data_IF_308966933263
#
_entry.id   IF_308966933263
#
_cell.length_a   1.000
_cell.length_b   1.000
_cell.length_c   1.000
_cell.angle_alpha   90.00
_cell.angle_beta   90.00
_cell.angle_gamma   90.00
#
_symmetry.space_group_name_H-M   'P 1'
#
loop_
_entity.id
_entity.type
_entity.pdbx_description
1 polymer ?
#
# COMPACT_ATOMS: atom_id res chain seq x y z
N UNK A 1 8.95 24.35 -15.33
CA UNK A 1 8.13 25.65 -15.66
C UNK A 1 6.56 25.46 -15.93
N UNK A 2 6.42 24.97 -17.23
CA UNK A 2 5.92 24.95 -17.77
C UNK A 2 4.91 23.50 -17.66
N UNK A 3 5.97 22.62 -16.78
CA UNK A 3 4.77 21.67 -15.93
C UNK A 3 4.06 21.64 -14.93
N UNK A 4 4.24 22.03 -13.94
CA UNK A 4 3.45 22.83 -12.67
C UNK A 4 2.44 23.42 -13.30
N UNK A 5 2.35 24.08 -14.42
CA UNK A 5 0.66 24.66 -14.84
C UNK A 5 -0.37 23.77 -16.12
N UNK A 6 0.56 22.56 -15.79
CA UNK A 6 -0.60 21.88 -17.00
C UNK A 6 -0.96 20.53 -15.66
N UNK A 7 -0.81 20.46 -14.40
CA UNK A 7 -1.37 19.72 -13.18
C UNK A 7 -2.58 21.10 -12.83
N UNK A 8 -3.00 21.89 -12.89
CA UNK A 8 -3.36 22.88 -12.10
C UNK A 8 -4.80 22.78 -12.75
N UNK A 9 -4.85 22.98 -14.27
CA UNK A 9 -5.70 22.76 -15.33
C UNK A 9 -6.80 21.65 -14.76
N UNK A 10 -6.66 20.29 -14.18
CA UNK A 10 -7.71 18.99 -14.63
C UNK A 10 -8.23 18.67 -12.89
N UNK A 11 -7.28 19.39 -12.16
CA UNK A 11 -8.17 19.47 -10.87
C UNK A 11 -9.51 19.86 -10.12
N UNK A 12 -10.43 20.14 -11.39
CA UNK A 12 -11.74 21.00 -10.87
C UNK A 12 -12.56 19.91 -10.76
N UNK A 13 -12.28 18.62 -10.11
CA UNK A 13 -13.21 17.77 -9.81
C UNK A 13 -12.96 17.14 -8.00
N UNK A 14 -11.56 17.42 -7.82
CA UNK A 14 -10.86 16.92 -6.78
C UNK A 14 -10.88 18.68 -6.11
N UNK A 15 -10.93 19.63 -6.84
CA UNK A 15 -11.25 21.04 -5.75
C UNK A 15 -12.19 21.18 -5.27
N UNK A 16 -13.58 20.57 -5.73
CA UNK A 16 -14.61 20.59 -4.97
C UNK A 16 -15.16 19.76 -3.54
N UNK A 17 -14.26 18.57 -3.74
CA UNK A 17 -13.87 18.12 -1.94
C UNK A 17 -12.96 18.62 -1.11
N UNK A 18 -12.56 19.42 -1.78
CA UNK A 18 -10.48 19.98 -0.97
C UNK A 18 -11.43 21.38 -0.45
N UNK A 19 -12.26 22.18 -0.62
CA UNK A 19 -12.71 22.81 0.01
C UNK A 19 -13.44 22.85 1.27
N UNK A 20 -13.42 22.05 1.84
CA UNK A 20 -13.98 21.38 3.31
C UNK A 20 -13.47 20.87 3.72
N UNK A 21 -11.91 20.44 3.66
CA UNK A 21 -11.53 19.58 4.50
C UNK A 21 -10.84 20.12 5.94
N UNK A 22 -11.11 19.93 7.21
CA UNK A 22 -10.33 20.34 8.52
C UNK A 22 -8.67 19.47 8.19
N UNK A 23 -8.45 20.43 9.02
CA UNK A 23 -7.00 20.88 9.22
C UNK A 23 -5.67 19.09 9.32
N UNK A 24 -6.41 17.87 10.33
CA UNK A 24 -6.12 16.90 10.30
C UNK A 24 -5.90 16.29 8.82
N UNK A 25 -7.35 16.63 8.29
CA UNK A 25 -7.64 15.63 6.67
C UNK A 25 -6.41 16.21 5.99
N UNK A 26 -6.39 17.76 5.76
CA UNK A 26 -5.44 18.40 5.40
C UNK A 26 -3.78 17.92 5.43
N UNK A 27 -3.23 17.79 6.72
CA UNK A 27 -2.94 17.55 6.95
C UNK A 27 -1.98 15.94 6.79
N UNK A 28 -3.16 15.10 6.74
CA UNK A 28 -2.68 13.79 6.56
C UNK A 28 -2.54 13.23 5.06
N UNK A 29 -3.29 13.79 4.27
CA UNK A 29 -3.66 14.28 2.61
C UNK A 29 -2.23 14.74 2.05
N UNK A 30 -1.59 15.83 2.77
CA UNK A 30 -0.79 16.28 2.06
C UNK A 30 0.83 15.72 2.23
N UNK A 31 0.50 15.02 3.51
CA UNK A 31 2.14 13.77 4.04
C UNK A 31 2.26 12.98 2.68
N UNK A 32 1.05 12.37 2.16
CA UNK A 32 1.13 11.18 1.97
C UNK A 32 1.93 11.38 0.19
N UNK A 33 1.80 12.50 -0.43
CA UNK A 33 2.66 13.01 -1.75
C UNK A 33 4.32 12.83 -1.55
N UNK A 34 4.68 13.07 -0.65
CA UNK A 34 6.00 13.01 -0.31
C UNK A 34 6.23 11.51 -0.36
N UNK A 35 6.06 10.85 0.92
CA UNK A 35 6.63 9.33 0.76
C UNK A 35 6.75 8.47 -0.58
N UNK A 36 5.90 8.89 -1.93
CA UNK A 36 5.25 8.28 -2.95
C UNK A 36 6.57 8.74 -3.98
N UNK A 37 7.07 9.96 -3.89
CA UNK A 37 8.24 10.92 -4.73
C UNK A 37 8.91 9.95 -4.27
N UNK A 38 9.53 9.85 -3.44
CA UNK A 38 10.76 9.51 -2.64
C UNK A 38 10.99 7.72 -2.85
N UNK A 39 9.70 7.19 -2.75
CA UNK A 39 9.53 5.31 -3.01
C UNK A 39 10.04 5.38 -4.67
N UNK A 40 9.41 5.93 -5.14
CA UNK A 40 9.53 5.79 -6.58
C UNK A 40 10.91 6.23 -7.19
N UNK A 41 11.04 7.80 -6.75
CA UNK A 41 13.07 7.79 -6.90
C UNK A 41 13.99 6.54 -6.80
N UNK A 42 13.56 6.05 -5.28
CA UNK A 42 14.73 4.71 -4.61
C UNK A 42 14.43 3.74 -5.92
N UNK A 43 13.10 3.46 -6.18
CA UNK A 43 12.97 2.23 -6.95
C UNK A 43 13.71 2.45 -8.34
N UNK A 44 13.28 3.45 -9.17
CA UNK A 44 14.06 3.49 -10.01
C UNK A 44 15.54 3.75 -10.40
N UNK A 45 16.08 4.41 -8.99
CA UNK A 45 17.67 4.26 -8.72
C UNK A 45 18.29 2.89 -8.58
N UNK A 46 17.25 1.44 -8.07
CA UNK A 46 17.36 0.41 -8.05
C UNK A 46 17.41 -0.27 -9.63
N UNK A 47 16.45 0.57 -10.51
CA UNK A 47 16.40 0.04 -12.22
C UNK A 47 18.06 0.42 -12.67
N UNK A 48 18.13 1.35 -12.50
CA UNK A 48 19.68 2.26 -13.07
C UNK A 48 20.65 1.56 -12.44
N UNK A 49 21.08 0.97 -11.65
CA UNK A 49 21.82 -0.03 -11.39
C UNK A 49 22.19 -1.08 -11.74
N UNK A 50 20.95 -1.60 -12.22
CA UNK A 50 20.48 -2.21 -12.92
C UNK A 50 20.75 -2.13 -14.62
N UNK A 51 21.05 -1.08 -14.91
CA UNK A 51 21.21 -1.16 -16.55
C UNK A 51 19.70 -0.77 -16.93
N UNK A 52 18.41 -0.34 -16.38
CA UNK A 52 17.67 -0.61 -16.86
C UNK A 52 17.13 1.36 -17.26
N UNK A 53 16.13 1.59 -17.55
CA UNK A 53 15.79 3.15 -17.67
C UNK A 53 14.15 3.02 -17.71
N UNK A 54 13.81 2.21 -17.03
CA UNK A 54 12.60 1.76 -16.48
C UNK A 54 12.34 3.36 -15.66
N UNK A 55 11.04 3.55 -15.51
CA UNK A 55 10.58 4.82 -15.00
C UNK A 55 8.91 4.70 -14.53
N UNK A 56 8.51 5.14 -13.45
CA UNK A 56 6.84 5.08 -13.09
C UNK A 56 6.34 6.52 -13.99
N UNK A 57 5.22 5.80 -14.79
CA UNK A 57 4.20 6.36 -15.34
C UNK A 57 3.18 6.66 -14.48
N UNK A 58 3.13 7.96 -14.76
CA UNK A 58 1.78 8.53 -13.41
C UNK A 58 0.29 8.16 -14.29
N UNK A 59 -0.74 7.89 -13.72
CA UNK A 59 -1.76 7.87 -14.08
C UNK A 59 -2.84 9.03 -13.13
N UNK A 60 -3.34 9.75 -13.16
CA UNK A 60 -4.37 10.51 -12.15
C UNK A 60 -5.93 9.41 -12.72
N UNK A 61 -6.43 9.64 -11.77
CA UNK A 61 -7.86 8.91 -11.67
C UNK A 61 -8.97 9.79 -10.88
N UNK A 62 -10.06 9.54 -10.84
CA UNK A 62 -11.18 10.58 -10.58
C UNK A 62 -12.05 9.36 -10.02
N UNK A 63 -12.95 9.25 -8.84
CA UNK A 63 -14.19 8.52 -8.55
C UNK A 63 -14.93 9.19 -7.98
N UNK A 64 -16.17 8.62 -8.52
CA UNK A 64 -17.89 9.05 -8.48
C UNK A 64 -18.16 8.51 -7.35
N UNK A 65 -19.36 9.37 -6.35
CA UNK A 65 -19.62 9.12 -4.98
C UNK A 65 -21.23 8.29 -5.24
N UNK A 66 -21.59 7.49 -4.53
CA UNK A 66 -23.04 7.35 -4.98
C UNK A 66 -24.29 7.64 -5.15
N UNK A 67 -23.99 9.32 -5.27
CA UNK A 67 -25.02 10.17 -5.05
C UNK A 67 -24.70 10.78 -6.81
N UNK A 68 -23.39 10.11 -7.70
CA UNK A 68 -22.94 10.96 -8.45
C UNK A 68 -22.56 12.02 -8.45
N UNK A 69 -22.06 12.64 -7.32
CA UNK A 69 -20.91 13.85 -6.62
C UNK A 69 -19.42 13.02 -7.06
N UNK A 70 -19.02 14.57 -6.64
CA UNK A 70 -17.31 14.06 -7.16
C UNK A 70 -17.14 13.52 -5.82
N UNK A 71 -16.63 12.11 -5.90
CA UNK A 71 -15.97 11.35 -5.05
C UNK A 71 -14.65 11.22 -4.11
N UNK A 72 -13.64 12.21 -4.84
CA UNK A 72 -12.44 12.36 -5.09
C UNK A 72 -11.39 11.30 -6.24
N UNK A 73 -10.60 11.19 -5.30
CA UNK A 73 -9.58 10.52 -6.72
C UNK A 73 -7.55 10.57 -5.81
N UNK A 74 -7.05 9.67 -7.13
CA UNK A 74 -5.98 9.69 -6.67
C UNK A 74 -4.85 9.77 -7.97
N UNK A 75 -3.34 9.39 -7.23
CA UNK A 75 -2.54 9.22 -9.01
C UNK A 75 -2.03 7.65 -8.47
N UNK A 76 -2.47 7.15 -9.76
CA UNK A 76 -1.56 5.74 -9.87
C UNK A 76 -0.15 5.80 -10.29
N UNK A 77 0.59 5.37 -9.62
CA UNK A 77 2.34 4.89 -10.55
C UNK A 77 2.33 3.57 -10.89
N UNK A 78 2.99 3.51 -12.16
CA UNK A 78 3.39 1.83 -12.62
C UNK A 78 4.57 1.97 -13.09
N UNK A 79 5.26 0.58 -12.38
CA UNK A 79 6.68 0.77 -13.22
C UNK A 79 6.74 -0.40 -13.86
N UNK A 80 7.31 -1.05 -14.82
CA UNK A 80 8.05 -2.16 -14.90
C UNK A 80 9.07 -2.33 -15.95
N UNK A 81 9.99 -3.33 -15.40
CA UNK A 81 11.50 -2.90 -15.44
C UNK A 81 12.11 -3.66 -15.10
N UNK A 82 13.36 -4.52 -15.11
CA UNK A 82 14.47 -5.52 -15.20
C UNK A 82 14.37 -6.24 -13.52
N UNK A 83 14.18 -5.28 -12.78
CA UNK A 83 14.51 -6.00 -11.02
C UNK A 83 13.22 -5.69 -10.89
N UNK A 84 11.90 -4.98 -11.00
CA UNK A 84 10.91 -4.59 -10.63
C UNK A 84 10.39 -5.22 -12.04
N UNK A 85 9.32 -6.28 -11.94
CA UNK A 85 8.68 -6.97 -12.89
C UNK A 85 7.11 -6.41 -13.29
N UNK A 86 6.61 -5.67 -11.92
CA UNK A 86 5.45 -4.32 -11.79
C UNK A 86 5.45 -3.91 -10.55
N UNK A 87 5.71 -2.69 -10.68
CA UNK A 87 5.15 -2.32 -9.01
C UNK A 87 4.12 -0.93 -9.71
N UNK A 88 3.24 -1.16 -8.24
CA UNK A 88 2.32 -0.09 -8.48
C UNK A 88 2.59 0.72 -6.86
N UNK A 89 2.71 2.26 -7.04
CA UNK A 89 2.01 3.30 -6.01
C UNK A 89 1.38 3.79 -6.66
N UNK A 90 0.40 4.14 -5.47
CA UNK A 90 -1.22 4.68 -5.79
C UNK A 90 -1.29 5.87 -4.63
N UNK A 91 -1.57 7.02 -4.78
CA UNK A 91 -1.83 7.86 -3.48
C UNK A 91 -3.04 8.00 -4.01
N UNK A 92 -4.22 8.55 -2.74
CA UNK A 92 -5.88 8.49 -3.14
C UNK A 92 -6.45 9.43 -2.21
N UNK A 93 -7.08 10.46 -2.74
CA UNK A 93 -8.17 10.94 -1.72
C UNK A 93 -9.40 10.58 -2.09
N UNK A 94 -10.00 9.88 -1.25
CA UNK A 94 -11.96 9.84 -1.04
C UNK A 94 -12.49 9.98 -0.40
N UNK A 95 -13.76 10.61 -0.72
CA UNK A 95 -15.26 10.86 0.11
C UNK A 95 -16.30 10.79 -0.64
N UNK A 96 -17.13 10.68 0.58
CA UNK A 96 -18.72 10.59 0.05
C UNK A 96 -19.54 9.53 1.00
N UNK A 97 -20.15 8.87 0.74
CA UNK A 97 -21.23 8.05 1.74
C UNK A 97 -21.24 7.04 1.85
N UNK A 98 -21.13 6.02 2.41
CA UNK A 98 -20.99 4.38 2.19
C UNK A 98 -22.90 4.14 1.93
N UNK A 99 -22.78 2.95 1.47
CA UNK A 99 -24.04 2.46 1.64
C UNK A 99 -24.53 2.14 2.90
N UNK A 100 -26.01 2.18 2.92
CA UNK A 100 -26.57 1.65 4.93
C UNK A 100 -25.66 0.03 5.10
N UNK A 101 -26.20 -0.72 3.79
CA UNK A 101 -25.63 -1.93 4.42
C UNK A 101 -23.81 -2.02 4.54
N UNK A 102 -22.96 -1.05 3.95
CA UNK A 102 -21.87 -0.76 3.94
C UNK A 102 -21.29 -0.35 5.65
N UNK A 103 -21.83 0.89 6.22
CA UNK A 103 -21.80 1.77 6.56
C UNK A 103 -22.01 1.17 8.76
N UNK A 104 -23.16 -0.11 7.99
CA UNK A 104 -23.26 -0.94 9.84
C UNK A 104 -21.96 -1.63 10.18
N UNK A 105 -20.69 -1.71 8.66
CA UNK A 105 -19.71 -2.65 9.18
C UNK A 105 -18.44 -1.88 9.44
N UNK A 106 -18.34 -0.07 9.52
CA UNK A 106 -17.64 0.51 9.65
C UNK A 106 -17.81 1.30 10.47
N UNK A 107 -16.44 1.33 11.56
CA UNK A 107 -16.47 2.30 13.31
C UNK A 107 -17.22 3.72 12.39
N UNK A 108 -18.50 4.44 13.29
CA UNK A 108 -18.87 5.72 13.48
C UNK A 108 -19.22 6.36 12.15
N UNK A 109 -19.28 5.13 11.15
CA UNK A 109 -21.09 5.31 10.28
C UNK A 109 -21.98 4.55 10.27
N UNK A 110 -22.33 4.52 11.32
CA UNK A 110 -23.70 3.96 12.02
C UNK A 110 -24.84 5.05 11.71
N UNK A 111 -24.37 6.13 11.83
CA UNK A 111 -25.12 7.29 12.11
C UNK A 111 -25.31 8.03 11.35
N UNK A 112 -24.31 8.21 10.42
CA UNK A 112 -24.15 9.11 9.45
C UNK A 112 -22.56 8.46 8.65
N UNK A 113 -23.15 8.32 7.50
CA UNK A 113 -22.71 7.27 6.49
C UNK A 113 -21.16 8.31 5.79
N UNK A 114 -20.94 9.15 5.45
CA UNK A 114 -19.60 9.95 5.39
C UNK A 114 -18.79 9.66 5.72
N UNK A 115 -17.99 9.46 4.51
CA UNK A 115 -16.55 8.99 5.10
C UNK A 115 -15.61 10.26 4.34
N UNK A 116 -14.26 10.50 5.22
CA UNK A 116 -13.04 10.72 3.99
C UNK A 116 -11.74 9.62 4.39
N UNK A 117 -11.43 9.22 3.48
CA UNK A 117 -9.80 8.27 3.55
C UNK A 117 -9.20 8.69 2.33
N UNK A 118 -7.71 8.96 3.25
CA UNK A 118 -6.29 9.30 2.48
C UNK A 118 -5.23 8.44 2.70
N UNK A 119 -4.49 8.14 1.26
CA UNK A 119 -3.60 6.91 2.03
C UNK A 119 -2.84 6.75 0.85
N UNK A 120 -1.62 6.38 0.96
CA UNK A 120 -0.60 5.63 -0.21
C UNK A 120 -0.69 3.91 0.14
N UNK A 121 -0.72 3.25 -1.10
CA UNK A 121 -0.28 2.02 -1.29
C UNK A 121 0.50 1.78 -2.68
N UNK A 122 1.13 0.79 -1.90
CA UNK A 122 2.58 -0.09 -2.84
C UNK A 122 2.41 -1.33 -2.48
N UNK A 123 2.32 -1.75 -3.82
CA UNK A 123 2.73 -3.64 -3.90
C UNK A 123 3.75 -3.52 -4.89
N UNK A 124 4.96 -4.17 -4.98
CA UNK A 124 5.95 -4.26 -5.97
C UNK A 124 5.83 -5.99 -6.11
N UNK A 125 6.22 -6.49 -7.25
CA UNK A 125 6.06 -7.93 -7.72
C UNK A 125 7.34 -7.74 -8.74
N UNK A 126 8.15 -8.85 -8.28
CA UNK A 126 9.86 -8.83 -8.64
C UNK A 126 10.44 -9.73 -9.79
N UNK A 127 11.41 -9.45 -10.55
CA UNK A 127 11.57 -10.12 -11.77
C UNK A 127 12.82 -11.43 -11.08
N UNK A 128 13.26 -11.43 -10.49
CA UNK A 128 13.97 -12.78 -9.78
C UNK A 128 13.32 -13.45 -8.31
N UNK A 129 13.23 -14.33 -8.02
CA UNK A 129 12.16 -15.05 -7.71
C UNK A 129 12.91 -15.10 -5.67
N UNK A 130 14.61 -14.46 -6.29
CA UNK A 130 15.05 -14.46 -4.94
C UNK A 130 14.76 -13.28 -4.10
N UNK A 131 14.65 -12.24 -5.18
CA UNK A 131 14.28 -10.60 -4.37
C UNK A 131 12.30 -10.69 -3.70
N UNK A 132 12.08 -10.66 -2.43
CA UNK A 132 10.61 -10.96 -2.18
C UNK A 132 10.01 -9.90 -2.74
N UNK A 133 8.84 -10.04 -3.08
CA UNK A 133 7.65 -9.20 -2.99
C UNK A 133 7.04 -8.46 -2.29
N UNK A 134 6.52 -7.62 -2.16
CA UNK A 134 6.34 -6.31 -0.32
C UNK A 134 5.00 -5.58 -1.10
N UNK A 135 4.12 -5.34 0.15
CA UNK A 135 2.98 -4.93 0.00
C UNK A 135 3.72 -3.85 1.48
N UNK A 136 3.14 -2.36 1.23
CA UNK A 136 2.80 -1.62 2.09
C UNK A 136 1.89 -0.66 1.79
N UNK A 137 0.73 -0.20 3.05
CA UNK A 137 0.31 0.97 3.24
C UNK A 137 0.14 1.85 4.28
N UNK A 138 -0.44 2.83 4.14
CA UNK A 138 -0.90 3.87 5.04
C UNK A 138 -1.61 4.49 4.99
N UNK A 139 -3.01 5.23 5.49
CA UNK A 139 -4.06 5.61 5.82
C UNK A 139 -4.43 6.47 7.06
N UNK A 140 -5.51 7.21 6.62
CA UNK A 140 -6.03 7.79 7.51
C UNK A 140 -7.43 8.31 7.32
N UNK A 141 -8.08 7.39 7.92
CA UNK A 141 -9.87 7.80 7.71
C UNK A 141 -10.81 8.65 8.94
N UNK A 142 -11.78 9.13 8.06
CA UNK A 142 -12.70 9.60 8.81
C UNK A 142 -14.33 9.55 8.50
N UNK A 143 -14.84 8.83 10.22
CA UNK A 143 -16.17 8.78 9.68
C UNK A 143 -16.85 9.87 11.04
N UNK A 144 -17.54 9.39 11.52
CA UNK A 144 -17.43 10.28 12.81
C UNK A 144 -17.06 10.22 13.97
N UNK A 145 -15.64 8.72 13.67
CA UNK A 145 -14.68 8.89 14.68
C UNK A 145 -13.34 8.81 13.10
N UNK A 146 -12.37 9.11 13.61
CA UNK A 146 -11.05 9.63 12.86
C UNK A 146 -9.93 8.19 13.48
N UNK A 147 -8.83 7.68 12.79
CA UNK A 147 -8.18 6.78 12.69
C UNK A 147 -7.18 7.02 11.73
N UNK A 148 -6.02 6.24 12.09
CA UNK A 148 -4.89 5.87 11.04
C UNK A 148 -4.71 4.61 11.24
N UNK A 149 -4.47 4.05 10.33
CA UNK A 149 -4.43 2.08 9.92
C UNK A 149 -2.99 2.28 8.64
N UNK A 150 -2.49 1.36 8.94
CA UNK A 150 -1.64 0.55 7.84
C UNK A 150 -1.18 -0.90 8.23
N UNK A 151 0.56 -0.63 7.78
CA UNK A 151 1.20 -1.80 7.51
C UNK A 151 2.43 -2.44 6.30
N UNK A 152 2.91 -3.21 6.48
CA UNK A 152 4.27 -3.16 5.57
C UNK A 152 4.36 -4.81 5.71
N UNK A 153 4.54 -5.68 4.75
CA UNK A 153 4.83 -7.19 4.98
C UNK A 153 5.60 -7.63 3.93
N UNK A 154 6.49 -8.30 3.84
CA UNK A 154 7.23 -8.93 3.28
C UNK A 154 6.53 -10.43 2.57
N UNK A 155 7.30 -10.83 1.47
CA UNK A 155 6.23 -11.73 0.30
C UNK A 155 7.47 -12.54 -0.29
N UNK A 156 8.43 -13.46 0.29
CA UNK A 156 9.52 -14.06 -0.36
C UNK A 156 8.76 -15.27 -0.86
N UNK A 157 9.13 -15.94 -2.25
CA UNK A 157 8.60 -16.77 -2.54
C UNK A 157 10.04 -18.02 -2.27
N UNK A 158 11.27 -17.51 -2.15
CA UNK A 158 12.16 -17.84 -1.35
C UNK A 158 12.76 -17.39 -0.27
N UNK A 159 12.57 -17.71 0.77
CA UNK A 159 13.04 -16.83 1.85
C UNK A 159 14.32 -17.17 2.57
N UNK A 160 14.53 -16.05 2.69
CA UNK A 160 15.91 -15.75 3.25
C UNK A 160 15.98 -15.24 4.93
N UNK A 161 16.49 -16.08 5.82
CA UNK A 161 16.09 -15.34 7.25
C UNK A 161 16.69 -14.25 7.77
N UNK A 162 18.33 -13.99 7.11
CA UNK A 162 18.61 -12.69 7.06
C UNK A 162 17.32 -10.98 6.72
N UNK A 163 16.86 -11.75 5.48
CA UNK A 163 15.94 -10.67 4.88
C UNK A 163 15.04 -10.63 5.43
N UNK A 164 14.05 -11.37 6.48
CA UNK A 164 13.21 -11.57 7.01
C UNK A 164 13.68 -10.74 8.46
N UNK A 165 14.67 -11.20 8.81
CA UNK A 165 15.47 -10.15 10.18
C UNK A 165 15.69 -8.92 10.23
N UNK A 166 16.22 -8.55 8.96
CA UNK A 166 16.19 -7.48 8.78
C UNK A 166 14.98 -6.38 8.56
N UNK A 167 14.16 -7.11 7.90
CA UNK A 167 12.42 -6.52 7.56
C UNK A 167 12.19 -6.32 8.90
N UNK A 168 11.90 -7.14 9.61
CA UNK A 168 11.15 -7.13 11.10
C UNK A 168 12.35 -6.71 12.32
N UNK A 169 13.13 -6.22 12.15
CA UNK A 169 14.22 -5.77 13.06
C UNK A 169 13.80 -3.76 12.84
N UNK A 170 14.06 -3.77 11.81
CA UNK A 170 13.96 -2.09 11.31
C UNK A 170 12.60 -1.99 11.46
N UNK A 171 11.20 -2.48 11.53
CA UNK A 171 10.03 -2.18 11.53
C UNK A 171 9.97 -2.27 13.34
N UNK A 172 10.34 -3.40 14.00
CA UNK A 172 10.60 -2.75 15.60
C UNK A 172 10.97 -1.95 16.09
N UNK A 173 11.77 -1.40 15.36
CA UNK A 173 12.58 0.05 15.99
C UNK A 173 11.72 1.24 15.40
N UNK A 174 10.94 1.38 14.33
CA UNK A 174 10.21 1.90 14.30
C UNK A 174 8.98 1.85 15.14
N UNK A 175 8.08 0.58 15.42
CA UNK A 175 7.47 1.19 16.62
C UNK A 175 7.95 1.37 17.58
N UNK A 176 8.80 0.48 18.04
CA UNK A 176 9.97 1.09 19.62
C UNK A 176 9.75 2.76 19.92
N UNK A 177 10.23 3.18 18.82
CA UNK A 177 10.45 4.56 18.80
C UNK A 177 9.34 5.12 19.29
N UNK A 178 7.91 4.95 19.07
CA UNK A 178 6.41 5.25 19.57
C UNK A 178 6.02 4.57 20.78
N UNK A 179 5.77 2.93 20.52
CA UNK A 179 5.25 2.93 21.38
C UNK A 179 5.81 0.94 21.69
N UNK A 180 6.42 0.72 23.00
CA UNK A 180 7.10 -0.23 22.82
C UNK A 180 6.16 -1.98 22.93
N UNK A 181 5.06 -1.73 23.04
CA UNK A 181 3.40 -2.45 22.89
C UNK A 181 3.84 -2.92 21.07
N UNK A 182 3.41 -1.45 20.45
CA UNK A 182 3.32 -1.69 18.93
C UNK A 182 4.02 -2.73 17.76
N UNK A 183 5.33 -2.97 18.20
CA UNK A 183 5.63 -4.16 17.24
C UNK A 183 5.07 -5.56 17.81
N UNK A 184 4.98 -5.95 18.98
CA UNK A 184 4.46 -7.04 19.43
C UNK A 184 3.16 -7.16 18.83
N UNK A 185 1.87 -6.59 18.96
CA UNK A 185 0.40 -6.11 18.78
C UNK A 185 0.82 -6.23 17.29
N UNK A 186 1.70 -5.40 16.36
CA UNK A 186 0.96 -5.40 15.11
C UNK A 186 1.46 -6.28 14.34
N UNK A 187 2.84 -7.18 14.60
CA UNK A 187 3.20 -8.31 14.37
C UNK A 187 2.28 -9.52 14.56
N UNK A 188 1.74 -9.76 15.24
CA UNK A 188 0.66 -10.69 15.77
C UNK A 188 -0.21 -10.72 14.50
N UNK A 189 -0.68 -9.52 14.73
CA UNK A 189 -2.59 -8.80 13.74
C UNK A 189 -1.62 -9.01 12.19
N UNK A 190 -0.27 -8.85 12.20
CA UNK A 190 0.19 -9.06 10.90
C UNK A 190 0.14 -10.88 10.34
N UNK A 191 0.46 -11.83 11.24
CA UNK A 191 0.21 -12.46 11.00
C UNK A 191 -0.80 -13.63 10.93
N UNK A 192 -1.89 -12.92 11.63
CA UNK A 192 -3.77 -13.43 11.63
C UNK A 192 -4.26 -12.56 10.35
N UNK A 193 -3.99 -11.56 10.12
CA UNK A 193 -4.65 -11.11 8.90
C UNK A 193 -4.15 -11.53 7.26
N UNK A 194 -2.66 -11.84 7.14
CA UNK A 194 -2.24 -12.35 5.97
C UNK A 194 -2.30 -13.73 5.80
N UNK A 195 -3.02 -14.40 6.72
CA UNK A 195 -2.81 -15.98 6.69
C UNK A 195 -4.43 -16.14 5.34
N UNK A 196 -3.90 -17.38 4.70
CA UNK A 196 -4.86 -17.63 3.67
C UNK A 196 -4.85 -19.46 4.78
N UNK A 197 -6.50 -19.14 5.19
CA UNK A 197 -7.47 -20.11 5.71
C UNK A 197 -7.86 -21.70 4.74
N UNK A 198 -7.80 -21.07 3.74
CA UNK A 198 -8.50 -22.44 2.14
C UNK A 198 -7.27 -23.15 2.44
N UNK A 199 -6.04 -22.41 2.56
CA UNK A 199 -4.46 -23.08 1.90
C UNK A 199 -3.94 -23.59 2.93
N UNK A 200 -4.28 -23.36 4.55
CA UNK A 200 -3.83 -23.18 5.91
C UNK A 200 -1.84 -22.38 5.57
N UNK A 201 -1.51 -21.71 5.09
CA UNK A 201 -0.61 -20.78 5.07
C UNK A 201 -0.77 -19.84 5.59
N UNK A 202 0.61 -18.94 5.83
CA UNK A 202 0.56 -17.71 5.58
C UNK A 202 0.99 -17.07 4.15
N UNK A 203 0.64 -15.42 3.59
CA UNK A 203 0.87 -14.77 2.50
C UNK A 203 2.28 -14.75 2.34
N UNK A 204 3.46 -14.19 3.21
CA UNK A 204 4.79 -14.44 3.18
C UNK A 204 5.27 -14.54 5.04
N UNK A 205 6.06 -13.67 5.41
CA UNK A 205 6.99 -13.85 6.26
C UNK A 205 6.73 -12.82 7.44
N UNK A 206 5.22 -12.29 7.37
CA UNK A 206 5.09 -10.98 7.99
C UNK A 206 5.24 -9.49 7.96
N UNK A 207 5.24 -9.20 8.79
CA UNK A 207 5.84 -7.72 9.07
C UNK A 207 4.68 -6.80 10.43
N UNK A 208 3.83 -5.98 9.91
CA UNK A 208 2.96 -5.54 10.59
C UNK A 208 1.74 -5.03 10.32
N UNK A 209 0.54 -4.90 10.86
CA UNK A 209 -0.93 -4.66 10.57
C UNK A 209 -0.59 -3.60 11.50
N UNK A 210 -1.65 -2.74 11.62
CA UNK A 210 -2.24 -1.80 12.65
C UNK A 210 -3.28 -1.22 12.03
N UNK A 211 -4.60 -1.05 12.44
CA UNK A 211 -5.84 -0.38 12.30
C UNK A 211 -6.47 0.28 13.60
N UNK A 212 -7.09 1.13 13.14
CA UNK A 212 -7.92 1.70 14.32
C UNK A 212 -7.09 2.68 15.39
N UNK A 213 -6.10 2.95 15.43
CA UNK A 213 -5.30 4.21 16.08
C UNK A 213 -6.05 5.47 15.79
N UNK A 214 -6.89 5.62 17.22
CA UNK A 214 -7.40 6.95 17.43
C UNK A 214 -7.50 7.55 18.43
N UNK A 215 -7.39 8.47 18.55
CA UNK A 215 -7.22 10.28 19.05
C UNK A 215 -5.79 10.33 18.99
N UNK A 216 -4.87 11.26 19.40
CA UNK A 216 -3.63 11.65 19.34
C UNK A 216 -3.26 11.46 18.03
N UNK A 217 -3.81 12.63 17.41
CA UNK A 217 -3.43 12.70 15.65
C UNK A 217 -2.06 12.43 15.26
N UNK A 218 -1.25 13.97 16.23
CA UNK A 218 -0.07 14.20 15.28
C UNK A 218 0.94 13.00 15.81
N UNK A 219 0.79 12.00 17.48
CA UNK A 219 1.25 10.96 17.76
C UNK A 219 1.42 10.40 16.55
N UNK A 220 0.57 9.57 16.13
CA UNK A 220 -0.20 8.67 15.08
C UNK A 220 -0.06 8.59 13.54
N UNK A 221 0.05 10.27 13.07
CA UNK A 221 0.57 10.70 12.24
C UNK A 221 2.42 10.20 11.95
N UNK A 222 3.10 11.01 12.83
CA UNK A 222 4.40 10.72 12.91
C UNK A 222 4.97 9.09 12.87
N UNK A 223 4.11 8.01 13.74
CA UNK A 223 4.21 6.91 13.73
C UNK A 223 3.95 6.37 12.28
N UNK A 224 2.76 6.67 11.84
CA UNK A 224 2.80 6.50 10.18
C UNK A 224 3.58 6.83 8.93
N UNK A 225 4.31 8.26 9.42
CA UNK A 225 5.50 8.70 8.53
C UNK A 225 6.81 7.41 9.12
N UNK A 226 7.00 7.24 10.38
CA UNK A 226 7.88 6.28 10.78
C UNK A 226 7.86 4.99 9.88
N UNK A 227 6.85 4.43 10.10
CA UNK A 227 6.51 3.03 9.10
C UNK A 227 7.11 3.01 7.63
N UNK A 228 6.42 4.42 6.93
CA UNK A 228 7.07 4.94 5.08
C UNK A 228 8.73 4.86 5.53
N UNK A 229 9.07 5.62 6.42
CA UNK A 229 10.61 5.40 6.51
C UNK A 229 11.54 4.15 6.35
N UNK A 230 11.01 3.34 7.83
CA UNK A 230 11.52 2.25 7.67
C UNK A 230 11.13 1.30 6.48
N UNK A 231 10.42 1.35 6.33
CA UNK A 231 9.87 0.44 4.67
C UNK A 231 10.86 1.12 3.80
N UNK A 232 11.37 2.25 3.11
CA UNK A 232 11.96 2.92 2.75
C UNK A 232 13.43 2.97 2.81
N UNK A 233 13.83 2.54 3.92
CA UNK A 233 15.27 1.98 4.43
C UNK A 233 15.73 0.67 4.43
N UNK A 234 14.57 -0.17 4.91
CA UNK A 234 14.70 -1.43 4.61
C UNK A 234 14.96 -2.57 3.35
N UNK A 235 13.60 -1.97 2.42
CA UNK A 235 13.28 -3.09 1.11
C UNK A 235 14.14 -3.02 0.23
N UNK A 236 14.90 -1.17 -0.20
CA UNK A 236 15.92 -1.50 -1.05
C UNK A 236 17.24 -2.21 -1.20
N UNK A 237 17.38 -2.28 0.37
CA UNK A 237 18.75 -3.24 0.50
C UNK A 237 18.27 -4.82 0.40
N UNK A 238 17.19 -5.02 0.98
CA UNK A 238 16.88 -6.19 0.67
C UNK A 238 17.06 -6.26 -0.90
N UNK A 239 16.49 -5.51 -1.83
CA UNK A 239 16.18 -5.45 -3.05
C UNK A 239 17.35 -6.16 -3.97
N UNK A 240 18.79 -4.77 -3.33
CA UNK A 240 20.32 -5.07 -3.91
C UNK A 240 20.72 -6.31 -3.46
N UNK A 241 20.71 -6.60 -2.20
CA UNK A 241 21.41 -7.96 -1.68
C UNK A 241 21.01 -8.88 -2.60
N UNK A 242 19.88 -9.40 -3.41
CA UNK A 242 19.26 -10.74 -3.99
C UNK A 242 19.44 -10.03 -5.75
N UNK A 243 19.30 -8.96 -6.42
CA UNK A 243 18.29 -8.56 -7.27
C UNK A 243 19.57 -9.59 -8.95
N UNK A 244 20.50 -9.45 -8.32
CA UNK A 244 21.80 -10.00 -8.79
C UNK A 244 22.11 -11.69 -8.76
N UNK A 245 20.95 -12.20 -7.50
CA UNK A 245 20.71 -14.09 -7.59
C UNK A 245 20.50 -14.92 -8.57
N UNK A 246 21.73 -15.56 -9.39
CA UNK A 246 21.17 -16.27 -10.31
C UNK A 246 20.30 -17.48 -10.07
N UNK A 247 19.51 -17.46 -10.93
CA UNK A 247 18.38 -18.70 -10.73
C UNK A 247 18.00 -19.83 -11.56
N UNK A 248 17.17 -20.73 -11.25
CA UNK A 248 16.76 -21.79 -12.38
C UNK A 248 15.15 -21.53 -12.67
N UNK A 249 14.99 -22.79 -13.92
CA UNK A 249 13.68 -22.51 -14.04
C UNK A 249 12.45 -22.92 -13.28
N UNK A 250 13.28 -23.89 -12.19
CA UNK A 250 12.48 -24.43 -11.07
C UNK A 250 11.73 -23.28 -10.09
N UNK A 251 13.21 -22.62 -9.80
CA UNK A 251 12.77 -21.38 -8.60
C UNK A 251 11.68 -20.30 -9.53
N UNK A 252 11.71 -20.06 -10.79
CA UNK A 252 10.53 -18.91 -11.39
C UNK A 252 9.49 -19.93 -11.56
N UNK A 253 9.56 -21.26 -11.54
CA UNK A 253 7.94 -21.96 -11.40
C UNK A 253 7.73 -21.50 -9.93
N UNK A 254 8.05 -21.84 -9.01
CA UNK A 254 8.10 -21.83 -7.58
C UNK A 254 7.82 -20.41 -7.42
N UNK A 255 8.10 -19.35 -7.91
CA UNK A 255 7.76 -17.71 -8.01
C UNK A 255 6.23 -17.31 -8.48
N UNK A 256 5.78 -17.83 -9.70
CA UNK A 256 4.67 -18.17 -10.48
C UNK A 256 3.38 -19.16 -9.22
N UNK A 257 4.12 -19.96 -8.71
CA UNK A 257 2.75 -20.51 -8.04
C UNK A 257 2.30 -19.67 -6.21
N UNK A 258 3.40 -18.92 -5.84
CA UNK A 258 3.57 -18.42 -5.07
C UNK A 258 2.41 -17.06 -5.34
N UNK A 259 3.23 -16.60 -6.36
CA UNK A 259 1.98 -15.74 -7.10
C UNK A 259 0.92 -15.80 -6.93
N UNK A 260 0.27 -16.98 -7.49
CA UNK A 260 -0.92 -17.50 -7.65
C UNK A 260 -1.62 -17.66 -6.03
N UNK A 261 -1.09 -18.05 -5.05
CA UNK A 261 -1.23 -17.89 -3.78
C UNK A 261 -1.45 -16.17 -3.34
N UNK A 262 -0.72 -15.43 -3.75
CA UNK A 262 -0.70 -13.56 -3.36
C UNK A 262 -2.23 -13.44 -3.93
N UNK A 263 -2.19 -13.75 -5.25
CA UNK A 263 -3.66 -13.11 -6.37
C UNK A 263 -4.91 -14.12 -5.28
N UNK A 264 -5.04 -15.15 -4.65
CA UNK A 264 -6.18 -15.68 -4.27
C UNK A 264 -6.54 -14.98 -2.43
N UNK A 265 -5.07 -14.61 -2.07
CA UNK A 265 -5.41 -13.37 -0.60
C UNK A 265 -6.17 -12.29 -1.23
N UNK A 266 -5.45 -11.68 -2.00
CA UNK A 266 -5.85 -10.03 -2.31
C UNK A 266 -7.61 -10.32 -3.27
N UNK A 267 -7.78 -11.05 -3.45
CA UNK A 267 -9.12 -11.34 -4.12
C UNK A 267 -10.10 -11.80 -3.32
N UNK A 268 -9.79 -12.50 -2.03
CA UNK A 268 -10.54 -13.34 -1.77
C UNK A 268 -10.56 -12.74 -0.29
N UNK A 269 -9.65 -11.66 0.24
CA UNK A 269 -9.52 -11.56 2.03
C UNK A 269 -9.68 -10.26 1.91
N UNK A 270 -8.51 -9.89 1.16
CA UNK A 270 -7.81 -8.27 1.68
C UNK A 270 -8.55 -7.18 1.85
N UNK A 271 -9.37 -6.79 2.47
CA UNK A 271 -10.16 -5.43 3.25
C UNK A 271 -10.00 -4.59 2.31
N UNK A 272 -9.45 -4.24 1.91
CA UNK A 272 -8.50 -3.13 0.89
C UNK A 272 -9.15 -2.66 -0.42
N UNK A 273 -8.68 -3.95 -1.32
CA UNK A 273 -9.08 -4.69 -2.70
C UNK A 273 -10.94 -5.03 -2.28
N UNK A 274 -11.48 -5.85 -1.05
CA UNK A 274 -12.83 -6.15 -1.52
C UNK A 274 -13.57 -4.36 -0.93
N UNK A 275 -12.91 -3.60 -0.03
CA UNK A 275 -13.54 -2.60 0.16
C UNK A 275 -13.60 -1.20 -1.34
N UNK A 276 -12.54 -0.97 -1.91
CA UNK A 276 -12.68 -1.05 -3.09
C UNK A 276 -12.87 -0.80 -4.31
N UNK A 277 -13.69 -2.38 -4.29
CA UNK A 277 -14.35 -2.94 -5.38
C UNK A 277 -15.76 -2.62 -5.17
N UNK A 278 -15.90 -2.41 -3.75
CA UNK A 278 -17.37 -2.23 -3.37
C UNK A 278 -17.89 -1.16 -3.58
N UNK A 279 -17.17 0.20 -3.08
CA UNK A 279 -17.37 1.14 -2.58
C UNK A 279 -17.01 2.08 -4.26
N UNK A 280 -16.92 1.64 -5.59
CA UNK A 280 -17.02 1.84 -6.95
C UNK A 280 -15.67 2.66 -7.14
N UNK A 281 -14.56 2.33 -6.69
CA UNK A 281 -13.22 2.83 -6.72
C UNK A 281 -12.49 2.46 -8.31
N UNK A 282 -11.44 3.34 -8.31
CA UNK A 282 -10.65 2.55 -9.64
C UNK A 282 -9.69 1.63 -9.92
N UNK A 283 -10.79 0.57 -10.77
CA UNK A 283 -10.67 -0.97 -10.84
C UNK A 283 -9.00 -1.16 -11.03
N UNK A 284 -8.33 -0.11 -11.87
CA UNK A 284 -7.31 -0.38 -12.01
C UNK A 284 -6.07 -0.01 -10.98
N UNK A 285 -6.33 1.16 -10.36
CA UNK A 285 -5.96 1.44 -9.00
C UNK A 285 -6.13 0.67 -8.02
N UNK A 286 -7.09 -0.26 -7.99
CA UNK A 286 -7.20 -1.28 -6.74
C UNK A 286 -6.46 -2.78 -7.25
N UNK A 287 -6.58 -2.99 -8.65
CA UNK A 287 -5.86 -4.61 -9.41
C UNK A 287 -4.25 -3.99 -9.38
N UNK A 288 -3.94 -3.28 -9.67
CA UNK A 288 -2.46 -2.68 -9.73
C UNK A 288 -1.44 -3.42 -8.76
N UNK A 289 -2.28 -3.86 -7.52
CA UNK A 289 -2.07 -4.84 -6.71
C UNK A 289 -1.42 -6.76 -7.44
N UNK A 290 -1.94 -6.97 -8.14
CA UNK A 290 -1.89 -8.27 -8.94
C UNK A 290 -0.70 -8.37 -9.34
N UNK A 291 -0.10 -9.43 -9.12
CA UNK A 291 1.23 -9.83 -10.10
C UNK A 291 0.97 -9.94 -12.03
N UNK A 292 1.86 -9.88 -12.83
CA UNK A 292 1.80 -9.81 -13.91
C UNK A 292 1.43 -11.24 -14.53
N UNK A 293 2.04 -11.81 -13.86
CA UNK A 293 1.57 -13.38 -14.18
C UNK A 293 1.83 -14.31 -12.59
N UNK A 294 0.96 -14.89 -12.84
CA UNK A 294 0.50 -16.31 -11.74
C UNK A 294 0.52 -17.67 -12.49
N UNK A 295 0.64 -18.77 -11.15
CA UNK A 295 0.48 -19.80 -11.78
C UNK A 295 -0.36 -20.62 -10.82
N UNK A 296 -1.53 -21.43 -11.17
CA UNK A 296 -1.66 -22.56 -10.54
C UNK A 296 -1.38 -23.95 -10.60
N UNK A 297 -1.12 -24.83 -9.58
CA UNK A 297 -0.72 -26.18 -10.03
C UNK A 297 -2.28 -27.03 -10.27
#
# INVERSE_FOLDING_TARGET
MIWKLLIACRFGIIGRLMDALDDQQQAARDWFEEPRTRICAAFEDIEREARSDAAFAYTPWDRTDADGGPGGGGVRGQMAGKVFEKVGVNVSTVGGRFSPEFAATVPGAEDDPRFFATGLSLVAHMANPHVPAVHMNTRFITTTKRWFGGGADLNPAIPYQEDTDAFHARLRAACAAHDPTFYPRFSKWADEYFYLPHRQVSRGVGGIFYDHLEGHFDAHLAFTREVGEAFLDVFPQIVRRRMDTPFTEEEMEQLLEFRGRYVEFNLLYDRGTLFGLKTGGNIDAILMSLPPLARWA
#
